data_IF_091919152116
#
_entry.id   IF_091919152116
#
_cell.length_a   1.000
_cell.length_b   1.000
_cell.length_c   1.000
_cell.angle_alpha   90.00
_cell.angle_beta   90.00
_cell.angle_gamma   90.00
#
_symmetry.space_group_name_H-M   'P 1'
#
loop_
_entity.id
_entity.type
_entity.pdbx_description
1 polymer ?
#
# COMPACT_ATOMS: atom_id res chain seq x y z
N UNK A 1 -36.51 17.51 0.50
CA UNK A 1 -35.82 16.59 1.53
C UNK A 1 -34.51 17.19 2.39
N UNK A 2 -34.27 17.48 3.62
CA UNK A 2 -32.80 17.62 3.66
C UNK A 2 -32.03 16.43 3.84
N UNK A 3 -30.79 16.10 2.94
CA UNK A 3 -30.41 14.76 3.08
C UNK A 3 -29.31 14.88 4.43
N UNK A 4 -29.21 13.62 5.28
CA UNK A 4 -28.18 13.86 6.71
C UNK A 4 -26.98 12.74 6.05
N UNK A 5 -26.32 14.07 6.15
CA UNK A 5 -25.04 13.92 6.23
C UNK A 5 -24.32 13.21 6.99
N UNK A 6 -23.25 11.94 6.93
CA UNK A 6 -22.40 11.78 7.99
C UNK A 6 -21.40 12.51 7.98
N UNK A 7 -20.60 11.99 9.55
CA UNK A 7 -19.27 12.63 9.71
C UNK A 7 -18.12 12.88 8.77
N UNK A 8 -18.09 12.54 7.44
CA UNK A 8 -17.10 12.12 6.53
C UNK A 8 -17.78 12.86 5.30
N UNK A 9 -19.08 13.19 5.85
CA UNK A 9 -19.64 14.24 4.34
C UNK A 9 -19.49 15.48 4.40
N UNK A 10 -19.34 15.62 6.04
CA UNK A 10 -19.41 17.04 6.69
C UNK A 10 -18.24 17.54 6.41
N UNK A 11 -17.48 16.76 6.67
CA UNK A 11 -15.56 17.36 7.19
C UNK A 11 -15.62 17.62 5.32
N UNK A 12 -15.85 16.79 3.93
CA UNK A 12 -15.66 17.00 2.90
C UNK A 12 -16.76 18.31 2.16
N UNK A 13 -17.81 18.65 3.20
CA UNK A 13 -18.27 20.05 2.95
C UNK A 13 -17.75 20.92 3.34
N UNK A 14 -17.36 20.92 4.78
CA UNK A 14 -16.22 22.06 5.38
C UNK A 14 -15.29 22.09 4.52
N UNK A 15 -14.13 21.79 4.08
CA UNK A 15 -13.02 21.85 3.51
C UNK A 15 -13.22 21.67 1.59
N UNK A 16 -14.76 21.76 0.91
CA UNK A 16 -15.18 22.19 -0.16
C UNK A 16 -14.25 23.43 -0.91
N UNK A 17 -14.39 24.33 -0.17
CA UNK A 17 -14.26 25.93 -0.35
C UNK A 17 -12.37 26.03 -0.95
N UNK A 18 -11.56 24.99 -0.19
CA UNK A 18 -10.12 25.19 -0.06
C UNK A 18 -9.91 24.26 -1.39
N UNK A 19 -10.66 23.07 -1.92
CA UNK A 19 -10.41 22.32 -3.25
C UNK A 19 -10.10 23.42 -4.19
N UNK A 20 -8.62 23.06 -4.56
CA UNK A 20 -8.31 23.58 -5.71
C UNK A 20 -8.48 22.54 -7.08
N UNK A 21 -9.04 22.70 -8.72
CA UNK A 21 -8.94 22.33 -9.41
C UNK A 21 -7.01 21.91 -9.78
N UNK A 22 -7.24 20.56 -10.14
CA UNK A 22 -5.54 20.15 -10.38
C UNK A 22 -5.16 20.82 -11.97
N UNK A 23 -4.08 20.87 -12.26
CA UNK A 23 -3.39 21.29 -13.45
C UNK A 23 -3.88 20.00 -14.40
N UNK A 24 -4.31 20.67 -15.63
CA UNK A 24 -4.27 19.58 -17.08
C UNK A 24 -3.07 18.28 -16.55
N UNK A 25 -1.58 18.74 -16.45
CA UNK A 25 -0.65 17.55 -16.17
C UNK A 25 -0.53 17.21 -15.41
N UNK A 26 -1.23 17.51 -13.82
CA UNK A 26 -1.14 17.37 -12.55
C UNK A 26 -2.71 15.61 -13.16
N UNK A 27 -3.47 16.21 -13.21
CA UNK A 27 -4.74 15.06 -13.98
C UNK A 27 -4.13 14.24 -14.65
N UNK A 28 -3.26 14.53 -15.72
CA UNK A 28 -3.14 13.43 -16.29
C UNK A 28 -2.18 12.48 -15.70
N UNK A 29 -0.61 12.78 -14.92
CA UNK A 29 -0.10 11.80 -14.15
C UNK A 29 -0.87 11.03 -12.93
N UNK A 30 -2.17 11.93 -12.73
CA UNK A 30 -2.72 10.95 -11.51
C UNK A 30 -3.55 10.31 -12.14
N UNK A 31 -3.98 10.35 -13.66
CA UNK A 31 -4.93 9.36 -14.47
C UNK A 31 -4.20 8.18 -14.62
N UNK A 32 -3.01 8.45 -15.24
CA UNK A 32 -2.21 7.71 -15.90
C UNK A 32 -1.64 6.68 -14.94
N UNK A 33 -1.56 7.09 -13.22
CA UNK A 33 -0.94 6.14 -12.26
C UNK A 33 -2.16 5.15 -11.75
N UNK A 34 -3.05 5.88 -11.86
CA UNK A 34 -4.57 5.00 -11.61
C UNK A 34 -5.01 4.04 -12.25
N UNK A 35 -4.84 4.08 -14.04
CA UNK A 35 -4.92 2.96 -14.87
C UNK A 35 -3.37 2.18 -15.25
N UNK A 36 -2.45 2.57 -14.55
CA UNK A 36 -1.90 1.76 -14.44
C UNK A 36 -1.80 0.40 -12.95
N UNK A 37 -2.35 1.02 -11.92
CA UNK A 37 -2.94 0.38 -10.83
C UNK A 37 -4.29 -0.10 -10.98
N UNK A 38 -5.08 -0.23 -11.91
CA UNK A 38 -6.01 -0.76 -12.26
C UNK A 38 -6.44 -2.09 -13.56
N UNK A 39 -5.12 -1.88 -14.04
CA UNK A 39 -4.28 -3.07 -14.91
C UNK A 39 -3.71 -3.87 -13.91
N UNK A 40 -4.66 -5.11 -13.40
CA UNK A 40 -4.53 -5.97 -12.56
C UNK A 40 -4.64 -7.39 -13.42
N UNK A 41 -3.60 -8.49 -13.02
CA UNK A 41 -3.74 -10.03 -14.02
C UNK A 41 -3.56 -10.95 -12.44
N UNK A 42 -4.49 -12.48 -12.91
CA UNK A 42 -4.64 -13.11 -11.96
C UNK A 42 -3.48 -14.07 -12.61
N UNK A 43 -2.85 -14.60 -11.53
CA UNK A 43 -1.01 -15.34 -11.90
C UNK A 43 -1.98 -16.83 -11.07
N UNK A 44 -1.57 -18.03 -11.34
CA UNK A 44 -1.55 -19.27 -10.31
C UNK A 44 -0.43 -19.55 -10.21
N UNK A 45 -0.10 -19.47 -8.42
CA UNK A 45 1.48 -20.15 -8.64
C UNK A 45 1.40 -21.40 -7.40
N UNK A 46 2.08 -22.18 -7.86
CA UNK A 46 2.00 -23.38 -6.61
C UNK A 46 2.98 -23.54 -5.90
N UNK A 47 2.08 -23.32 -4.47
CA UNK A 47 3.24 -23.08 -3.02
C UNK A 47 3.55 -24.71 -2.48
N UNK A 48 4.16 -24.85 -1.58
CA UNK A 48 4.30 -26.22 -0.74
C UNK A 48 3.16 -25.88 0.76
N UNK A 49 2.60 -26.44 0.56
CA UNK A 49 1.46 -26.46 1.85
C UNK A 49 2.22 -26.16 3.58
N UNK A 50 3.37 -26.26 3.09
CA UNK A 50 3.90 -25.87 5.08
C UNK A 50 4.63 -23.85 4.63
N UNK A 51 4.60 -23.76 3.40
CA UNK A 51 4.88 -22.09 3.04
C UNK A 51 3.36 -21.69 3.28
N UNK A 52 2.42 -21.80 2.79
CA UNK A 52 0.95 -21.17 2.55
C UNK A 52 0.72 -21.40 3.96
N UNK A 53 1.12 -21.97 5.18
CA UNK A 53 0.27 -22.19 6.43
C UNK A 53 1.58 -21.01 7.04
N UNK A 54 3.03 -20.80 6.80
CA UNK A 54 3.45 -19.69 7.54
C UNK A 54 2.95 -18.76 7.32
N UNK A 55 2.61 -17.99 5.94
CA UNK A 55 2.06 -16.71 5.57
C UNK A 55 1.04 -16.52 5.76
N UNK A 56 -0.12 -17.72 6.11
CA UNK A 56 -0.83 -17.27 6.95
C UNK A 56 -1.09 -16.87 7.97
N UNK A 57 -0.15 -17.72 8.97
CA UNK A 57 0.35 -17.17 10.11
C UNK A 57 0.94 -15.61 10.06
N UNK A 58 1.98 -15.41 9.63
CA UNK A 58 2.36 -13.83 9.44
C UNK A 58 1.69 -13.00 9.14
N UNK A 59 0.61 -13.50 7.81
CA UNK A 59 -0.68 -12.10 7.91
C UNK A 59 -1.43 -11.79 8.98
N UNK A 60 -2.02 -13.09 9.56
CA UNK A 60 -2.41 -12.84 10.46
C UNK A 60 -2.17 -11.92 11.47
N UNK A 61 -0.73 -11.84 12.30
CA UNK A 61 -0.06 -10.83 12.83
C UNK A 61 0.38 -9.28 12.48
N UNK A 62 0.04 -9.82 11.31
CA UNK A 62 0.30 -8.30 10.65
C UNK A 62 -1.47 -7.32 10.53
N UNK A 63 -2.43 -8.79 10.90
CA UNK A 63 -3.61 -7.93 10.35
C UNK A 63 -4.29 -8.01 8.88
N UNK A 64 -3.42 -8.48 8.40
CA UNK A 64 -3.98 -8.31 6.80
C UNK A 64 -4.37 -9.92 6.32
N UNK A 65 -4.86 -9.93 4.89
CA UNK A 65 -5.09 -11.47 4.07
C UNK A 65 -3.69 -12.00 3.68
N UNK A 66 -3.51 -13.25 3.70
CA UNK A 66 -2.55 -13.71 3.24
C UNK A 66 -1.99 -13.34 1.53
N UNK A 67 -3.16 -12.91 0.95
CA UNK A 67 -3.14 -12.56 -0.40
C UNK A 67 -2.47 -11.36 -0.12
N UNK A 68 -2.92 -10.77 0.60
CA UNK A 68 -2.37 -9.55 0.34
C UNK A 68 -0.78 -8.82 0.87
N UNK A 69 -0.70 -9.82 1.37
CA UNK A 69 0.93 -10.49 1.82
C UNK A 69 1.67 -10.71 0.78
N UNK A 70 1.22 -11.60 0.51
CA UNK A 70 1.82 -12.32 -0.69
C UNK A 70 2.09 -11.04 -1.63
N UNK A 71 1.02 -10.23 -2.66
CA UNK A 71 1.32 -9.38 -2.95
C UNK A 71 2.12 -8.18 -2.88
N UNK A 72 2.06 -7.59 -1.17
CA UNK A 72 3.06 -6.81 -1.27
C UNK A 72 4.55 -6.92 -1.26
N UNK A 73 4.95 -8.51 -0.43
CA UNK A 73 6.07 -9.21 -0.75
C UNK A 73 6.79 -8.72 -2.00
N UNK A 74 5.91 -9.49 -3.51
CA UNK A 74 6.06 -9.28 -4.44
C UNK A 74 6.19 -8.01 -4.92
N UNK A 75 5.38 -7.16 -4.64
CA UNK A 75 5.57 -5.37 -4.73
C UNK A 75 6.93 -4.92 -4.47
N UNK A 76 7.31 -4.90 -2.84
CA UNK A 76 8.54 -4.84 -2.16
C UNK A 76 9.68 -5.42 -3.38
N UNK A 77 9.92 -7.15 -3.55
CA UNK A 77 10.65 -7.34 -4.47
C UNK A 77 11.23 -6.85 -5.62
N UNK A 78 9.97 -6.47 -5.90
CA UNK A 78 10.47 -5.68 -7.72
C UNK A 78 10.98 -4.39 -7.85
N UNK A 79 10.55 -3.68 -6.60
CA UNK A 79 10.93 -2.64 -5.83
C UNK A 79 12.13 -2.23 -5.23
N UNK A 80 12.94 -3.33 -5.04
CA UNK A 80 14.55 -3.79 -3.94
C UNK A 80 14.03 -2.82 -2.99
N UNK A 81 13.08 -2.99 -2.42
CA UNK A 81 12.72 -2.75 -0.80
C UNK A 81 12.13 -3.12 0.13
N UNK A 82 12.31 -4.87 -0.61
CA UNK A 82 12.72 -6.28 0.53
C UNK A 82 13.22 -5.75 1.99
N UNK A 83 14.83 -5.69 1.29
CA UNK A 83 15.48 -5.46 2.49
C UNK A 83 15.37 -3.88 3.12
N UNK A 84 15.04 -3.39 3.60
CA UNK A 84 15.11 -2.35 4.37
C UNK A 84 17.06 -1.53 4.62
N UNK A 85 17.43 -1.26 3.47
CA UNK A 85 18.85 -1.01 3.47
C UNK A 85 18.98 0.32 4.75
N UNK A 86 18.24 0.84 4.95
CA UNK A 86 18.10 1.95 5.54
C UNK A 86 18.31 1.16 7.20
N UNK A 87 17.25 0.94 7.26
CA UNK A 87 17.06 -0.07 8.85
C UNK A 87 18.23 -1.09 9.12
N UNK A 88 19.22 -1.38 8.14
CA UNK A 88 20.19 -2.37 8.22
C UNK A 88 21.19 -1.10 8.56
N UNK A 89 21.45 -0.05 8.03
CA UNK A 89 22.45 0.59 8.25
C UNK A 89 22.17 1.42 9.56
N UNK A 90 20.58 1.97 10.10
CA UNK A 90 21.02 2.50 11.34
C UNK A 90 21.36 1.26 12.78
N UNK A 91 20.86 0.09 12.44
CA UNK A 91 21.29 -0.76 12.90
C UNK A 91 23.13 -0.74 13.68
N UNK A 92 23.22 -0.88 12.18
CA UNK A 92 24.81 -1.11 12.15
C UNK A 92 25.48 -0.18 12.84
N UNK A 93 25.36 1.35 12.69
CA UNK A 93 25.62 2.30 13.68
C UNK A 93 25.10 2.43 14.78
N UNK A 94 24.10 1.76 15.17
CA UNK A 94 24.07 1.45 16.63
C UNK A 94 24.58 0.74 17.00
N UNK A 95 25.10 -0.15 16.76
CA UNK A 95 26.18 -1.48 17.04
C UNK A 95 27.87 -1.11 17.00
N UNK A 96 28.11 -0.12 16.41
CA UNK A 96 29.65 0.78 16.07
C UNK A 96 29.51 2.22 17.25
N UNK A 97 28.27 2.14 17.64
CA UNK A 97 28.53 3.17 18.71
C UNK A 97 28.40 2.68 20.57
N UNK A 98 28.91 1.41 20.11
CA UNK A 98 29.58 1.06 21.61
C UNK A 98 30.71 0.60 21.65
#
# INVERSE_FOLDING_TARGET
>A
MKTKLDSFERQIEREADSYRPLSKKDRQKVEALLDRVRKSRTINIRIAENVLKELRRRSQEEGLPYQTLISSILHRYVTNRLVDEAAIRKSLQLLQQR
#
